data_IF_023357573652
#
_entry.id   IF_023357573652
#
_cell.length_a   1.000
_cell.length_b   1.000
_cell.length_c   1.000
_cell.angle_alpha   90.00
_cell.angle_beta   90.00
_cell.angle_gamma   90.00
#
_symmetry.space_group_name_H-M   'P 1'
#
loop_
_entity.id
_entity.type
_entity.pdbx_description
1 polymer ?
#
# COMPACT_ATOMS: atom_id res chain seq x y z
N UNK A 1 -13.51 -1.97 -9.13
CA UNK A 1 -13.03 -1.33 -7.62
C UNK A 1 -11.85 -1.99 -6.89
N UNK A 2 -10.86 -2.44 -6.40
CA UNK A 2 -10.25 -2.72 -6.08
C UNK A 2 -10.14 -2.23 -5.06
N UNK A 3 -10.54 -2.66 -3.72
CA UNK A 3 -10.56 -2.21 -2.43
C UNK A 3 -9.76 -2.95 -1.19
N UNK A 4 -8.83 -2.11 -0.29
CA UNK A 4 -8.02 -2.68 0.94
C UNK A 4 -8.85 -2.00 1.82
N UNK A 5 -9.18 -2.55 2.70
CA UNK A 5 -9.58 -2.21 4.59
C UNK A 5 -8.93 -2.79 5.25
N UNK A 6 -7.72 -2.48 6.17
CA UNK A 6 -7.29 -2.70 6.77
C UNK A 6 -7.16 -1.94 8.42
N UNK A 7 -7.20 -2.66 9.53
CA UNK A 7 -7.43 -1.84 10.42
C UNK A 7 -6.16 -2.63 11.61
N UNK A 8 -5.63 -1.88 12.19
CA UNK A 8 -4.59 -2.21 13.20
C UNK A 8 -3.70 -1.33 14.14
N UNK A 9 -2.72 -1.76 14.90
CA UNK A 9 -1.63 -0.97 15.69
C UNK A 9 -0.28 -0.38 14.44
N UNK A 10 -0.10 -1.22 13.31
CA UNK A 10 1.13 -0.74 12.37
C UNK A 10 0.81 0.67 11.92
N UNK A 11 1.59 1.01 11.70
CA UNK A 11 2.03 2.89 11.20
C UNK A 11 1.35 2.25 9.23
N UNK A 12 0.20 3.50 9.50
CA UNK A 12 -0.43 3.57 7.85
C UNK A 12 0.35 3.40 6.70
N UNK A 13 1.67 3.79 6.97
CA UNK A 13 2.43 4.26 5.51
C UNK A 13 3.58 2.63 5.77
N UNK A 14 3.52 1.93 6.24
CA UNK A 14 4.12 0.67 6.00
C UNK A 14 2.96 -0.36 6.17
N UNK A 15 1.92 -0.19 6.31
CA UNK A 15 0.36 -0.80 5.75
C UNK A 15 0.75 -0.97 4.43
N UNK A 16 0.41 0.41 3.68
CA UNK A 16 0.74 1.15 2.42
C UNK A 16 1.39 0.52 1.53
N UNK A 17 3.09 0.21 2.05
CA UNK A 17 3.88 -0.43 1.73
C UNK A 17 3.97 -2.07 1.56
N UNK A 18 3.16 -2.31 2.45
CA UNK A 18 3.32 -3.84 2.63
C UNK A 18 1.89 -4.12 1.43
N UNK A 19 1.49 -3.51 1.08
CA UNK A 19 -0.25 -3.43 0.02
C UNK A 19 1.02 -3.33 -1.36
N UNK A 20 1.43 -2.54 -1.55
CA UNK A 20 2.22 -2.22 -2.80
C UNK A 20 3.51 -3.97 -3.48
N UNK A 21 3.82 -4.60 -2.09
CA UNK A 21 4.63 -5.48 -1.83
C UNK A 21 3.79 -6.54 -2.23
N UNK A 22 2.46 -6.74 -1.64
CA UNK A 22 1.18 -8.08 -2.14
C UNK A 22 0.80 -7.79 -3.46
N UNK A 23 0.47 -6.67 -3.50
CA UNK A 23 0.06 -6.41 -5.25
C UNK A 23 1.04 -7.21 -6.24
N UNK A 24 2.25 -7.05 -5.89
CA UNK A 24 3.76 -7.30 -6.82
C UNK A 24 3.70 -8.96 -6.97
N UNK A 25 3.65 -9.02 -5.45
CA UNK A 25 3.76 -10.80 -5.32
C UNK A 25 2.45 -11.34 -5.79
N UNK A 26 1.56 -11.04 -5.69
CA UNK A 26 0.19 -11.50 -6.21
C UNK A 26 -0.05 -11.93 -7.71
N UNK A 27 0.80 -10.68 -8.46
CA UNK A 27 0.93 -11.10 -9.78
C UNK A 27 2.01 -12.00 -9.88
N UNK A 28 2.61 -12.33 -9.61
CA UNK A 28 3.83 -14.21 -9.65
C UNK A 28 2.52 -15.01 -9.12
N UNK A 29 1.95 -15.21 -8.60
CA UNK A 29 1.18 -16.41 -7.87
C UNK A 29 -0.04 -16.62 -9.47
N UNK A 30 -0.47 -14.82 -10.10
CA UNK A 30 -1.32 -15.04 -10.92
C UNK A 30 -0.93 -15.90 -11.71
N UNK A 31 0.53 -15.53 -12.05
CA UNK A 31 1.23 -16.13 -13.48
C UNK A 31 1.40 -17.98 -12.71
N UNK A 32 1.86 -18.56 -12.23
CA UNK A 32 1.99 -19.45 -11.39
C UNK A 32 0.53 -20.30 -11.88
N UNK A 33 -0.65 -19.88 -11.02
CA UNK A 33 -2.12 -19.96 -11.47
C UNK A 33 -2.13 -21.48 -12.57
N UNK A 34 -2.59 -22.89 -12.31
CA UNK A 34 -3.28 -23.10 -13.45
C UNK A 34 -4.23 -23.14 -13.80
N UNK A 35 -4.63 -23.30 -15.23
CA UNK A 35 -5.68 -23.41 -16.14
C UNK A 35 -6.65 -24.10 -15.28
N UNK A 36 -6.79 -24.91 -14.53
CA UNK A 36 -7.53 -25.80 -14.15
C UNK A 36 -8.07 -25.15 -12.52
N UNK A 37 -6.90 -24.18 -11.84
CA UNK A 37 -7.26 -23.54 -10.63
C UNK A 37 -8.01 -22.08 -11.05
N UNK A 38 -7.96 -21.61 -11.83
CA UNK A 38 -8.28 -20.10 -12.58
C UNK A 38 -9.76 -21.27 -13.09
N UNK A 39 -10.21 -22.44 -13.70
CA UNK A 39 -11.51 -22.28 -13.98
C UNK A 39 -12.17 -22.88 -12.58
N UNK A 40 -11.50 -23.82 -11.79
CA UNK A 40 -12.46 -23.62 -10.43
C UNK A 40 -12.44 -22.75 -9.78
N UNK A 41 -12.21 -21.35 -9.77
CA UNK A 41 -12.21 -20.18 -9.39
C UNK A 41 -13.59 -19.70 -9.79
N UNK A 42 -13.46 -19.75 -11.35
CA UNK A 42 -14.39 -19.02 -12.02
C UNK A 42 -15.58 -19.96 -11.48
N UNK A 43 -15.53 -21.08 -11.61
CA UNK A 43 -16.96 -21.77 -11.29
C UNK A 43 -17.22 -21.72 -10.43
N UNK A 44 -16.81 -21.54 -9.02
CA UNK A 44 -16.63 -21.40 -7.94
C UNK A 44 -17.85 -19.55 -7.70
N UNK A 45 -17.09 -18.69 -8.49
CA UNK A 45 -17.54 -17.72 -8.23
C UNK A 45 -18.89 -17.44 -9.41
N UNK A 46 -19.35 -18.49 -10.47
CA UNK A 46 -20.36 -18.66 -10.76
C UNK A 46 -21.74 -19.22 -10.02
N UNK A 47 -21.30 -20.46 -9.42
CA UNK A 47 -22.12 -20.78 -8.43
C UNK A 47 -22.46 -19.62 -7.11
N UNK A 48 -21.60 -18.76 -6.59
CA UNK A 48 -22.01 -17.91 -5.74
C UNK A 48 -22.80 -16.62 -6.27
N UNK A 49 -22.75 -16.58 -7.22
CA UNK A 49 -23.60 -15.77 -8.17
C UNK A 49 -25.04 -16.36 -8.78
N UNK A 50 -25.11 -17.53 -8.95
CA UNK A 50 -26.29 -18.23 -8.92
C UNK A 50 -26.98 -18.84 -7.83
N UNK A 51 -26.33 -18.22 -6.47
CA UNK A 51 -27.64 -18.35 -5.37
C UNK A 51 -28.46 -17.42 -5.14
N UNK A 52 -29.42 -18.17 -5.17
CA UNK A 52 -30.75 -17.51 -5.33
C UNK A 52 -31.21 -16.85 -4.20
N UNK A 53 -31.58 -15.31 -4.11
CA UNK A 53 -31.83 -14.61 -3.36
C UNK A 53 -33.53 -15.24 -2.46
N UNK A 54 -33.15 -15.44 -0.63
CA UNK A 54 -33.84 -16.34 -0.42
C UNK A 54 -35.00 -16.05 0.69
N UNK A 55 -34.82 -14.28 0.51
CA UNK A 55 -36.06 -13.33 0.73
C UNK A 55 -36.70 -12.25 0.02
N UNK A 56 -38.03 -12.20 0.23
CA UNK A 56 -38.29 -11.02 -0.68
C UNK A 56 -37.68 -9.06 -0.81
N UNK A 57 -37.31 -9.71 0.90
CA UNK A 57 -36.12 -8.30 1.40
C UNK A 57 -34.99 -8.45 0.45
N UNK A 58 -34.55 -9.66 -0.09
CA UNK A 58 -32.95 -9.37 -0.51
C UNK A 58 -33.29 -9.07 -2.11
N UNK A 59 -34.61 -9.72 -2.74
CA UNK A 59 -35.01 -9.15 -3.95
C UNK A 59 -35.45 -8.21 -4.03
N UNK A 60 -36.19 -7.32 -2.93
CA UNK A 60 -36.44 -5.46 -3.20
C UNK A 60 -34.83 -4.57 -3.18
N UNK A 61 -34.28 -5.22 -2.41
CA UNK A 61 -33.09 -4.06 -1.73
C UNK A 61 -31.87 -4.53 -3.43
N UNK A 62 -32.48 -5.81 -3.97
CA UNK A 62 -31.36 -5.76 -5.19
C UNK A 62 -31.94 -4.93 -6.41
N UNK A 63 -33.23 -4.83 -6.53
CA UNK A 63 -33.83 -4.47 -7.73
C UNK A 63 -33.88 -2.52 -7.43
N UNK A 64 -33.65 -2.28 -5.89
CA UNK A 64 -33.92 -0.67 -5.41
C UNK A 64 -32.20 -0.35 -5.72
N UNK A 65 -31.12 -1.51 -5.91
CA UNK A 65 -29.92 -1.02 -6.20
C UNK A 65 -30.13 -0.59 -8.24
N UNK A 66 -30.35 -1.09 -8.56
CA UNK A 66 -30.38 -1.66 -9.84
C UNK A 66 -31.71 0.28 -10.49
N UNK A 67 -32.30 0.88 -9.39
CA UNK A 67 -33.18 1.53 -9.78
C UNK A 67 -32.40 2.91 -9.01
N UNK A 68 -31.35 2.75 -7.66
CA UNK A 68 -30.94 3.74 -6.97
C UNK A 68 -29.35 4.10 -7.80
N UNK A 69 -29.36 3.39 -8.68
CA UNK A 69 -28.47 3.66 -9.64
C UNK A 69 -28.23 4.27 -10.90
N UNK A 70 -29.51 4.20 -11.30
CA UNK A 70 -30.28 5.06 -12.71
C UNK A 70 -29.86 4.21 -13.38
N UNK A 71 -29.55 2.75 -13.88
CA UNK A 71 -28.69 1.63 -15.01
C UNK A 71 -29.93 1.25 -15.05
N UNK A 72 -31.13 1.02 -14.57
CA UNK A 72 -31.41 -0.53 -14.61
C UNK A 72 -31.26 -1.74 -15.10
N UNK A 73 -30.69 -2.30 -15.12
CA UNK A 73 -29.81 -3.79 -15.28
C UNK A 73 -30.29 -4.90 -14.92
N UNK A 74 -31.90 -5.25 -14.69
CA UNK A 74 -32.06 -6.30 -14.07
C UNK A 74 -31.66 -7.09 -14.41
N UNK A 75 -31.12 -7.16 -15.89
CA UNK A 75 -30.56 -8.51 -16.49
C UNK A 75 -29.10 -8.78 -15.96
N UNK A 76 -28.71 -7.67 -15.31
CA UNK A 76 -26.74 -7.84 -14.73
C UNK A 76 -26.23 -9.37 -14.60
N UNK A 77 -27.08 -9.96 -13.73
CA UNK A 77 -26.81 -11.04 -13.29
C UNK A 77 -26.17 -11.92 -14.54
N UNK A 78 -27.21 -12.71 -15.07
CA UNK A 78 -27.58 -13.17 -16.29
C UNK A 78 -26.19 -13.23 -17.35
N UNK A 79 -26.26 -11.52 -17.67
CA UNK A 79 -25.45 -11.17 -18.22
C UNK A 79 -23.78 -11.09 -17.64
N UNK A 80 -23.01 -10.99 -16.24
CA UNK A 80 -22.22 -11.52 -15.51
C UNK A 80 -21.78 -12.63 -15.25
N UNK A 81 -23.07 -13.58 -15.32
CA UNK A 81 -22.75 -15.03 -15.82
C UNK A 81 -22.08 -15.31 -16.93
N UNK A 82 -22.68 -14.85 -18.34
CA UNK A 82 -22.57 -15.20 -19.55
C UNK A 82 -20.78 -14.81 -19.44
N UNK A 83 -20.50 -13.68 -19.10
CA UNK A 83 -19.18 -12.91 -19.07
C UNK A 83 -18.01 -13.46 -18.61
N UNK A 84 -18.49 -14.35 -17.21
CA UNK A 84 -17.41 -14.83 -16.50
C UNK A 84 -17.21 -16.31 -17.72
N UNK A 85 -18.50 -16.80 -17.74
CA UNK A 85 -17.83 -18.32 -18.27
C UNK A 85 -16.69 -18.00 -19.80
N UNK A 86 -16.83 -17.19 -20.26
CA UNK A 86 -15.71 -16.27 -21.45
C UNK A 86 -14.62 -15.98 -20.81
N UNK A 87 -14.55 -15.69 -20.09
CA UNK A 87 -12.86 -15.24 -19.15
C UNK A 87 -12.16 -16.03 -19.43
N UNK A 88 -10.70 -15.46 -19.63
CA UNK A 88 -9.58 -16.32 -19.38
C UNK A 88 -8.89 -15.99 -19.10
N UNK A 89 -7.77 -16.99 -18.49
CA UNK A 89 -6.26 -15.98 -17.61
C UNK A 89 -5.77 -14.97 -17.89
N UNK A 90 -5.53 -15.30 -19.63
CA UNK A 90 -4.74 -14.42 -20.15
C UNK A 90 -5.58 -12.54 -19.98
N UNK A 91 -6.78 -12.80 -19.68
CA UNK A 91 -7.26 -11.24 -19.90
C UNK A 91 -7.00 -11.06 -18.03
N UNK A 92 -7.62 -11.80 -17.45
CA UNK A 92 -7.11 -11.49 -16.02
C UNK A 92 -5.60 -11.40 -15.82
N UNK A 93 -4.78 -11.55 -16.59
CA UNK A 93 -3.01 -11.18 -16.32
C UNK A 93 -3.29 -9.17 -17.28
N UNK A 94 -3.86 -9.63 -18.62
CA UNK A 94 -3.85 -8.14 -19.01
C UNK A 94 -4.69 -7.28 -18.28
N UNK A 95 -5.87 -7.41 -17.30
CA UNK A 95 -6.41 -6.52 -16.39
C UNK A 95 -5.44 -5.84 -15.39
N UNK A 96 -4.98 -7.01 -15.33
CA UNK A 96 -4.05 -6.78 -14.03
C UNK A 96 -2.80 -5.90 -13.96
N UNK A 97 -1.98 -6.31 -15.19
CA UNK A 97 -1.15 -4.96 -15.89
C UNK A 97 -1.78 -3.97 -16.37
N UNK A 98 -2.48 -3.90 -16.93
CA UNK A 98 -3.44 -2.65 -17.30
C UNK A 98 -3.80 -1.41 -16.01
N UNK A 99 -4.24 -2.23 -15.18
CA UNK A 99 -4.82 -1.49 -14.21
C UNK A 99 -4.39 -1.48 -13.10
N UNK A 100 -3.78 -2.70 -11.85
CA UNK A 100 -3.23 -3.17 -10.57
C UNK A 100 -2.22 -2.74 -10.77
N UNK A 101 -1.23 -3.48 -11.02
CA UNK A 101 0.04 -3.41 -11.12
C UNK A 101 1.09 -1.65 -11.14
N UNK A 102 1.56 -1.14 -10.46
CA UNK A 102 2.01 0.06 -10.09
C UNK A 102 3.11 0.40 -11.14
N UNK A 103 3.73 -0.72 -11.52
CA UNK A 103 4.96 -0.76 -11.82
C UNK A 103 4.94 -0.98 -13.44
N UNK A 104 3.60 -1.51 -13.88
CA UNK A 104 2.86 -1.82 -15.55
C UNK A 104 2.53 -1.21 -15.95
N UNK A 105 0.95 -0.54 -14.74
CA UNK A 105 -0.64 -0.27 -15.58
C UNK A 105 -0.51 1.11 -16.07
N UNK A 106 -0.41 1.21 -17.08
CA UNK A 106 -0.68 2.91 -17.81
C UNK A 106 -1.79 3.60 -17.16
N UNK A 107 -2.96 2.92 -16.84
CA UNK A 107 -3.89 3.61 -16.12
C UNK A 107 -4.48 2.79 -14.49
N UNK A 108 -3.45 3.33 -14.05
CA UNK A 108 -2.92 2.81 -12.79
C UNK A 108 -3.82 4.01 -11.82
N UNK A 109 -4.72 4.01 -11.12
CA UNK A 109 -5.37 4.77 -10.34
C UNK A 109 -5.36 4.30 -8.83
N UNK A 110 -5.23 4.91 -7.68
CA UNK A 110 -5.07 4.69 -6.38
C UNK A 110 -5.12 6.20 -5.75
N UNK A 111 -6.37 5.89 -4.67
CA UNK A 111 -6.52 6.37 -3.54
C UNK A 111 -5.92 5.49 -2.31
N UNK A 112 -5.34 6.57 -1.23
CA UNK A 112 -5.34 5.82 -0.01
C UNK A 112 -5.64 6.86 0.66
N UNK A 113 -6.51 6.01 1.94
CA UNK A 113 -7.16 7.10 3.09
C UNK A 113 -6.22 6.40 4.09
N UNK A 114 -5.41 7.41 4.94
CA UNK A 114 -4.92 6.83 6.15
C UNK A 114 -4.97 7.68 7.49
N UNK A 115 -5.80 6.54 8.07
CA UNK A 115 -6.05 7.32 9.69
C UNK A 115 -4.83 6.72 10.83
N UNK A 116 -4.38 7.90 11.15
CA UNK A 116 -3.07 7.73 11.80
C UNK A 116 -3.78 7.63 13.68
N UNK A 117 -3.12 6.49 14.52
CA UNK A 117 -3.80 6.52 15.69
C UNK A 117 -2.60 7.83 16.67
N UNK A 118 -2.97 8.63 17.10
CA UNK A 118 -2.62 8.94 19.03
C UNK A 118 -1.39 8.46 19.47
N UNK A 119 -1.17 7.39 19.87
CA UNK A 119 -0.38 6.73 19.97
C UNK A 119 0.70 6.22 19.24
N UNK A 120 0.94 6.29 17.78
CA UNK A 120 1.81 6.09 16.83
C UNK A 120 2.49 7.31 16.63
N UNK A 121 3.90 7.20 16.43
CA UNK A 121 4.34 8.94 15.70
C UNK A 121 3.77 8.80 14.18
N UNK A 122 3.59 10.03 13.88
CA UNK A 122 3.09 10.77 12.77
C UNK A 122 3.65 11.58 11.96
N UNK A 123 4.55 11.66 10.84
CA UNK A 123 4.89 12.29 10.61
C UNK A 123 4.69 13.82 10.13
N UNK A 124 5.71 14.96 10.40
CA UNK A 124 4.92 15.97 10.14
C UNK A 124 4.81 16.37 8.60
N UNK A 125 4.01 17.78 8.04
CA UNK A 125 3.92 17.82 6.75
C UNK A 125 5.31 18.48 6.05
N UNK A 126 5.40 18.78 6.70
CA UNK A 126 7.29 18.88 5.97
C UNK A 126 8.14 17.57 5.82
N UNK A 127 7.90 16.62 6.82
CA UNK A 127 8.69 15.77 6.51
C UNK A 127 8.11 14.50 5.08
N UNK A 128 6.64 15.08 5.16
CA UNK A 128 6.00 14.37 3.82
C UNK A 128 6.22 14.67 2.80
N UNK A 129 6.83 15.95 2.57
CA UNK A 129 7.29 16.33 1.28
C UNK A 129 8.95 16.16 0.99
N UNK A 130 9.89 16.01 2.49
CA UNK A 130 11.04 15.94 1.89
C UNK A 130 11.22 14.32 1.77
N UNK A 131 10.71 13.41 2.53
CA UNK A 131 11.31 12.11 2.69
C UNK A 131 9.94 11.11 1.53
N UNK A 132 10.77 10.14 1.32
CA UNK A 132 9.57 8.85 0.45
C UNK A 132 9.04 8.22 1.07
N UNK A 133 7.64 8.15 1.43
CA UNK A 133 6.81 7.20 1.78
C UNK A 133 7.48 5.95 2.81
N UNK A 134 8.63 4.93 2.05
CA UNK A 134 9.47 4.24 2.77
C UNK A 134 10.28 4.28 3.61
N UNK A 135 11.55 5.80 3.61
CA UNK A 135 11.59 5.85 4.69
C UNK A 135 11.27 6.18 5.97
N UNK A 136 9.82 6.83 5.54
CA UNK A 136 8.91 7.24 6.96
C UNK A 136 8.38 5.86 7.96
N UNK A 137 8.09 5.06 6.53
CA UNK A 137 7.29 3.93 7.10
C UNK A 137 8.22 3.27 7.70
N UNK A 138 10.10 2.86 6.88
CA UNK A 138 11.25 2.72 8.55
C UNK A 138 11.41 3.09 9.74
N UNK A 139 11.29 4.36 9.53
CA UNK A 139 11.50 5.20 10.43
C UNK A 139 10.52 5.21 12.16
N UNK A 140 9.39 5.17 11.22
CA UNK A 140 8.02 4.78 12.38
C UNK A 140 8.37 3.03 12.86
N UNK A 141 8.63 2.21 12.21
CA UNK A 141 8.98 0.96 12.52
C UNK A 141 9.62 1.00 13.80
N UNK A 142 11.11 1.56 13.70
CA UNK A 142 12.32 1.69 14.12
C UNK A 142 11.84 2.35 15.71
N UNK A 143 11.02 3.64 15.82
CA UNK A 143 9.96 4.08 17.18
C UNK A 143 9.79 3.21 17.47
N UNK A 144 8.62 2.30 16.96
CA UNK A 144 8.03 1.41 17.29
C UNK A 144 8.70 -0.06 17.95
N UNK A 145 9.62 -0.48 17.73
CA UNK A 145 10.85 -0.91 17.77
C UNK A 145 11.27 -0.59 19.42
N UNK A 146 10.82 0.99 19.63
CA UNK A 146 11.88 1.42 20.75
C UNK A 146 13.43 2.12 20.64
N UNK A 147 13.49 2.22 19.16
CA UNK A 147 14.50 2.93 18.29
C UNK A 147 14.57 4.21 17.97
N UNK A 148 14.63 5.16 19.20
CA UNK A 148 14.11 6.60 19.47
C UNK A 148 15.59 7.42 19.08
N UNK A 149 16.78 6.81 19.25
CA UNK A 149 17.90 7.96 19.70
C UNK A 149 18.00 8.80 17.97
N UNK A 150 17.54 7.58 16.78
CA UNK A 150 17.86 8.27 15.18
C UNK A 150 17.25 9.68 14.79
N UNK A 151 17.70 10.00 14.07
CA UNK A 151 16.81 10.80 13.35
C UNK A 151 16.31 10.55 11.78
N UNK A 152 15.20 11.37 10.95
CA UNK A 152 14.77 10.38 9.94
C UNK A 152 15.92 10.66 9.02
N UNK A 153 16.48 11.98 8.86
CA UNK A 153 18.02 12.18 8.12
C UNK A 153 18.63 11.40 8.27
N UNK A 154 18.94 10.72 8.93
CA UNK A 154 20.22 9.53 9.32
C UNK A 154 19.67 8.23 8.62
N UNK A 155 18.65 7.93 8.86
CA UNK A 155 17.75 6.92 8.24
C UNK A 155 17.79 6.92 6.81
N UNK A 156 17.19 7.95 6.16
CA UNK A 156 17.69 8.58 5.02
C UNK A 156 19.10 8.46 4.32
N UNK A 157 20.24 9.29 4.97
CA UNK A 157 21.49 9.07 4.54
C UNK A 157 21.93 7.77 4.28
N UNK A 158 21.40 6.82 5.26
CA UNK A 158 22.16 5.75 5.35
C UNK A 158 21.09 4.61 4.14
N UNK A 159 20.12 4.79 3.83
CA UNK A 159 19.54 4.31 2.83
C UNK A 159 20.00 4.88 1.81
N UNK A 160 20.71 5.44 1.44
CA UNK A 160 21.27 6.13 0.55
C UNK A 160 22.54 6.06 0.05
N UNK A 161 22.98 5.53 1.20
CA UNK A 161 24.48 4.87 1.30
C UNK A 161 24.63 3.49 0.48
N UNK A 162 23.70 2.78 1.16
CA UNK A 162 22.89 1.39 0.89
C UNK A 162 22.77 1.01 -0.55
N UNK A 163 24.20 0.33 -0.93
CA UNK A 163 23.99 -0.07 -2.56
C UNK A 163 23.64 -1.78 -2.62
N UNK A 164 22.54 -2.02 -2.95
CA UNK A 164 22.23 -3.58 -3.59
C UNK A 164 22.45 -4.50 -3.94
N UNK A 165 24.16 -4.76 -3.49
CA UNK A 165 24.86 -5.75 -3.25
C UNK A 165 24.78 -6.66 -1.77
N UNK A 166 24.56 -5.92 -0.69
CA UNK A 166 24.61 -6.52 0.64
C UNK A 166 23.45 -7.75 0.62
N UNK A 167 23.47 -8.56 2.14
CA UNK A 167 22.07 -9.63 2.44
C UNK A 167 21.53 -8.45 3.19
N UNK A 168 20.81 -8.59 3.28
CA UNK A 168 19.48 -7.95 4.34
C UNK A 168 19.81 -8.16 5.74
N UNK A 169 20.96 -9.42 6.20
CA UNK A 169 21.20 -9.50 7.16
C UNK A 169 22.61 -8.46 7.56
N UNK A 170 23.32 -7.58 7.01
CA UNK A 170 24.71 -7.11 6.61
C UNK A 170 24.14 -5.97 6.67
N UNK A 171 23.05 -5.54 5.62
CA UNK A 171 22.78 -4.18 6.25
C UNK A 171 22.08 -3.98 7.62
N UNK A 172 21.34 -5.00 7.76
CA UNK A 172 21.12 -4.77 9.07
C UNK A 172 21.52 -4.90 10.57
N UNK A 173 23.00 -5.55 10.23
CA UNK A 173 24.00 -5.28 10.87
C UNK A 173 24.59 -3.99 11.23
N UNK A 174 25.11 -3.59 9.92
CA UNK A 174 25.24 -1.87 9.60
C UNK A 174 24.20 -0.82 10.41
N UNK A 175 23.10 -0.99 10.54
CA UNK A 175 21.94 -0.09 10.83
C UNK A 175 22.16 -0.55 12.50
N UNK A 176 22.50 -1.51 13.04
CA UNK A 176 22.52 -2.28 14.51
C UNK A 176 23.97 -1.37 15.32
N UNK A 177 24.93 -1.62 14.14
CA UNK A 177 26.43 -0.94 14.37
C UNK A 177 26.05 0.64 14.79
N UNK A 178 25.30 1.70 13.93
CA UNK A 178 24.90 2.91 13.70
C UNK A 178 24.24 3.33 15.23
N UNK A 179 23.04 2.64 15.36
CA UNK A 179 22.20 2.43 16.48
C UNK A 179 23.11 2.81 17.69
N UNK A 180 24.35 1.18 17.75
CA UNK A 180 24.62 1.33 19.13
C UNK A 180 26.16 2.40 19.27
N UNK A 181 26.57 2.82 18.32
CA UNK A 181 27.63 4.19 18.39
C UNK A 181 27.23 5.39 18.69
N UNK A 182 25.89 5.39 18.50
CA UNK A 182 24.89 6.76 19.35
C UNK A 182 24.19 6.52 20.59
N UNK A 183 24.30 5.42 21.19
CA UNK A 183 23.77 5.34 21.98
C UNK A 183 24.69 5.67 23.50
N UNK A 184 24.16 6.33 24.76
CA UNK A 184 24.93 7.15 25.66
C UNK A 184 25.72 5.35 26.45
N UNK A 185 26.71 5.78 26.97
CA UNK A 185 27.17 4.44 27.46
C UNK A 185 27.08 3.69 28.74
N UNK A 186 25.44 3.74 28.79
CA UNK A 186 24.92 2.87 30.33
C UNK A 186 23.29 2.56 29.66
N UNK A 187 22.87 1.58 28.93
CA UNK A 187 22.23 0.39 29.25
C UNK A 187 22.19 -0.53 28.01
N UNK A 188 22.57 -1.57 28.32
CA UNK A 188 22.23 -2.51 27.31
C UNK A 188 23.89 -3.26 26.87
N UNK A 189 23.93 -4.53 26.58
CA UNK A 189 24.81 -5.37 26.49
C UNK A 189 24.86 -5.63 24.89
N UNK A 190 25.86 -5.45 23.99
CA UNK A 190 25.92 -5.43 22.24
C UNK A 190 24.83 -6.74 22.11
N UNK A 191 24.90 -7.86 22.90
CA UNK A 191 24.24 -9.04 22.22
C UNK A 191 22.37 -8.79 22.44
N UNK A 192 21.96 -7.62 23.29
CA UNK A 192 20.52 -7.60 23.33
C UNK A 192 20.00 -6.29 22.14
N UNK A 193 20.96 -5.53 21.96
CA UNK A 193 20.35 -4.71 20.29
C UNK A 193 20.60 -5.85 19.16
N UNK A 194 21.27 -6.61 18.96
CA UNK A 194 20.75 -7.82 17.51
C UNK A 194 20.01 -8.56 18.21
N UNK A 195 19.42 -9.31 19.50
CA UNK A 195 18.23 -9.59 19.51
C UNK A 195 16.86 -8.69 19.40
N UNK A 196 16.98 -7.36 19.84
CA UNK A 196 15.74 -6.44 19.48
C UNK A 196 15.43 -5.76 18.19
N UNK A 197 16.72 -6.03 16.88
CA UNK A 197 16.41 -5.94 16.01
C UNK A 197 15.85 -7.37 15.10
N UNK A 198 16.51 -8.42 15.54
CA UNK A 198 16.40 -9.87 14.76
C UNK A 198 14.74 -10.13 14.98
N UNK A 199 14.13 -9.08 16.11
CA UNK A 199 13.01 -10.34 16.88
C UNK A 199 11.83 -9.28 16.38
N UNK A 200 11.99 -8.07 15.73
CA UNK A 200 10.99 -7.32 14.98
C UNK A 200 11.01 -7.58 13.45
N UNK A 201 10.18 -8.95 13.13
CA UNK A 201 10.09 -8.95 11.66
C UNK A 201 9.20 -7.69 10.98
N UNK A 202 8.86 -7.37 11.62
CA UNK A 202 8.67 -5.87 10.96
C UNK A 202 9.69 -4.78 10.80
N UNK A 203 10.46 -4.84 11.20
CA UNK A 203 12.21 -3.68 10.93
C UNK A 203 12.50 -4.24 9.68
N UNK A 204 12.76 -5.54 9.67
CA UNK A 204 13.68 -5.94 8.72
C UNK A 204 12.96 -6.33 7.34
N UNK A 205 11.09 -6.44 6.89
CA UNK A 205 10.39 -6.17 5.92
C UNK A 205 10.29 -4.82 5.77
N UNK A 206 10.12 -3.78 6.61
CA UNK A 206 10.37 -2.38 6.07
C UNK A 206 11.65 -1.66 5.79
N UNK A 207 12.61 -2.31 6.05
CA UNK A 207 14.28 -2.19 5.84
C UNK A 207 13.98 -2.70 4.12
N UNK A 208 13.72 -4.15 3.68
CA UNK A 208 13.62 -4.37 2.08
C UNK A 208 12.73 -3.81 1.78
N UNK A 209 11.47 -3.38 1.89
CA UNK A 209 10.39 -2.49 1.04
C UNK A 209 11.61 -0.83 0.90
N UNK A 210 12.17 -0.62 1.84
CA UNK A 210 12.39 0.95 1.68
C UNK A 210 13.82 0.27 0.59
N UNK A 211 14.65 -0.56 0.78
CA UNK A 211 15.60 -0.97 -0.22
C UNK A 211 14.72 -0.93 -1.42
N UNK A 212 14.17 -1.74 -1.25
CA UNK A 212 12.99 -1.99 -3.22
C UNK A 212 12.26 -1.21 -3.58
N UNK A 213 12.26 -0.14 -2.96
CA UNK A 213 11.35 1.16 -3.57
C UNK A 213 12.07 2.46 -3.57
N UNK A 214 13.67 2.49 -3.20
CA UNK A 214 14.42 3.55 -3.58
C UNK A 214 14.97 2.65 -4.92
N UNK A 215 14.81 1.52 -5.58
CA UNK A 215 15.42 0.78 -6.74
C UNK A 215 14.10 1.24 -7.75
N UNK A 216 13.08 1.36 -7.52
CA UNK A 216 12.17 1.23 -8.30
C UNK A 216 10.84 2.31 -8.09
N UNK A 217 11.34 3.34 -7.65
CA UNK A 217 10.71 4.60 -7.44
C UNK A 217 10.12 5.44 -8.87
N UNK A 218 8.60 4.76 -8.87
CA UNK A 218 8.51 5.56 -10.22
C UNK A 218 8.22 7.00 -10.31
N UNK A 219 8.55 7.91 -10.60
CA UNK A 219 8.44 9.01 -11.15
C UNK A 219 7.20 9.60 -11.24
N UNK A 220 6.06 9.64 -10.52
CA UNK A 220 5.12 10.18 -10.37
C UNK A 220 4.40 11.05 -11.02
N UNK A 221 5.89 12.48 -10.60
CA UNK A 221 5.84 13.61 -11.42
C UNK A 221 5.57 13.99 -12.81
N UNK A 222 5.69 12.88 -13.69
CA UNK A 222 6.13 12.79 -14.80
C UNK A 222 4.32 12.32 -15.54
N UNK A 223 3.62 11.75 -14.67
CA UNK A 223 2.34 11.17 -15.01
C UNK A 223 0.82 11.63 -14.71
N UNK A 224 1.28 12.85 -13.89
CA UNK A 224 0.07 14.10 -13.56
C UNK A 224 0.49 15.13 -13.94
N UNK A 225 -0.12 15.68 -15.68
CA UNK A 225 -0.46 17.08 -16.44
C UNK A 225 -1.30 17.70 -15.36
N UNK A 226 -2.13 17.43 -14.13
CA UNK A 226 -3.26 18.11 -13.05
C UNK A 226 -2.27 18.45 -11.91
N UNK A 227 -2.34 19.45 -12.10
CA UNK A 227 -2.00 20.50 -10.31
C UNK A 227 -3.02 20.33 -9.64
N UNK A 228 -2.58 19.76 -8.56
CA UNK A 228 -3.49 19.82 -7.33
C UNK A 228 -3.35 21.06 -6.35
N UNK A 229 -2.48 21.92 -6.27
CA UNK A 229 -1.84 22.81 -5.41
C UNK A 229 -3.16 23.53 -4.72
N UNK A 230 -3.69 24.16 -6.52
CA UNK A 230 -4.59 25.31 -6.07
C UNK A 230 -5.61 24.85 -5.05
N UNK A 231 -5.93 23.51 -4.51
CA UNK A 231 -6.71 23.02 -3.48
C UNK A 231 -5.82 22.85 -2.15
N UNK A 232 -4.76 23.16 -1.93
CA UNK A 232 -3.93 22.67 -0.93
C UNK A 232 -3.42 21.32 -1.18
N UNK A 233 -3.41 20.96 -1.82
CA UNK A 233 -2.57 19.29 -1.71
C UNK A 233 -1.20 19.56 -1.90
N UNK A 234 -0.38 18.66 -1.49
CA UNK A 234 1.26 18.89 -1.60
C UNK A 234 1.80 17.64 -2.00
N UNK A 235 2.91 17.73 -2.51
CA UNK A 235 3.69 16.67 -3.37
C UNK A 235 4.66 16.04 -2.59
N UNK A 236 4.81 14.66 -2.52
CA UNK A 236 5.66 13.95 -2.00
C UNK A 236 6.96 14.18 -2.88
N UNK A 237 7.97 13.24 -2.34
CA UNK A 237 9.38 13.55 -3.30
C UNK A 237 8.81 12.51 -4.42
N UNK A 238 8.19 11.13 -4.12
CA UNK A 238 7.65 10.53 -5.14
C UNK A 238 6.68 11.03 -6.32
N UNK A 239 6.27 12.19 -6.20
CA UNK A 239 5.07 12.69 -7.20
C UNK A 239 3.39 12.40 -6.24
N UNK A 240 3.23 11.70 -5.42
CA UNK A 240 2.32 11.71 -4.41
C UNK A 240 1.66 12.98 -4.36
N UNK A 241 0.49 13.09 -4.30
CA UNK A 241 -0.44 14.36 -3.80
C UNK A 241 -1.26 14.23 -2.90
N UNK A 242 -1.05 14.80 -1.69
CA UNK A 242 -1.41 14.50 -0.08
C UNK A 242 -1.97 15.33 0.35
N UNK A 243 -3.32 15.47 1.00
CA UNK A 243 -4.06 16.49 1.43
C UNK A 243 -3.44 15.99 3.12
N UNK A 244 -2.53 17.14 3.88
CA UNK A 244 -2.30 17.05 5.26
C UNK A 244 -3.24 17.86 6.19
N UNK A 245 -4.05 18.96 6.09
CA UNK A 245 -5.18 19.16 6.33
C UNK A 245 -6.66 19.04 5.69
N UNK A 246 -7.27 18.65 6.39
CA UNK A 246 -8.40 18.18 5.77
C UNK A 246 -9.77 19.38 5.70
N UNK A 247 -9.16 20.80 6.72
CA UNK A 247 -9.78 22.15 7.08
C UNK A 247 -9.72 23.24 5.43
N UNK A 248 -8.55 23.12 5.02
CA UNK A 248 -7.84 23.28 4.04
C UNK A 248 -8.51 22.98 2.87
N UNK A 249 -8.40 21.75 2.75
CA UNK A 249 -9.27 20.89 1.24
C UNK A 249 -10.59 21.08 1.64
N UNK A 250 -11.45 21.43 2.76
CA UNK A 250 -12.77 21.58 2.97
C UNK A 250 -13.05 23.14 2.55
N UNK A 251 -12.42 23.75 2.61
CA UNK A 251 -12.25 25.52 2.51
C UNK A 251 -11.85 25.77 1.02
N UNK A 252 -11.25 25.18 0.43
CA UNK A 252 -11.10 25.35 -1.04
C UNK A 252 -12.07 24.66 -2.36
N UNK A 253 -12.75 23.88 -1.53
CA UNK A 253 -13.94 23.37 -1.71
C UNK A 253 -15.11 24.35 -1.90
N UNK A 254 -15.41 25.00 -2.88
CA UNK A 254 -16.49 25.73 -3.19
C UNK A 254 -17.81 24.94 -3.42
N UNK A 255 -18.26 24.61 -2.01
CA UNK A 255 -19.35 23.95 -1.74
C UNK A 255 -21.25 24.57 -2.33
N UNK A 256 -21.14 24.61 -3.83
CA UNK A 256 -22.33 25.13 -4.07
C UNK A 256 -23.61 24.20 -3.90
#
# INVERSE_FOLDING_TARGET
MLEFILEGESNPAYVTQRINQFIREYRLRLLELSTEEFESSVQSLISLKQEKLVSIGDEFGWHWAHINSDKYRFDKLENDIEHLKQLSKDDLLAFWDKYINKDTAKHYTRLDLQTWSAKIWQPTPEEFEMYPSAVLSLFGCLRSGGHTTLSIAEVYSFLLSVTTSNSIDTVLEELCELYSSKQAPSTINAGTARTAFETSSKIATALQMAISSAQDTPNFANLSTTNFASIGMKQSPEGIWLINDYTQFKSSQALH
#
